data_IF_141052908587
#
_entry.id   IF_141052908587
#
_cell.length_a   1.000
_cell.length_b   1.000
_cell.length_c   1.000
_cell.angle_alpha   90.00
_cell.angle_beta   90.00
_cell.angle_gamma   90.00
#
_symmetry.space_group_name_H-M   'P 1'
#
loop_
_entity.id
_entity.type
_entity.pdbx_description
1 polymer ?
#
# COMPACT_ATOMS: atom_id res chain seq x y z
N UNK A 1 77.07 -16.90 1.49
CA UNK A 1 77.20 -18.27 0.56
C UNK A 1 76.01 -18.74 -0.29
N UNK A 2 75.50 -19.76 -0.87
CA UNK A 2 74.20 -19.70 -1.42
C UNK A 2 73.35 -20.42 -1.19
N UNK A 3 72.04 -20.28 -1.72
CA UNK A 3 70.69 -21.15 -1.88
C UNK A 3 69.80 -20.42 -1.89
N UNK A 4 68.55 -20.29 -2.58
CA UNK A 4 67.96 -21.25 -3.97
C UNK A 4 67.38 -22.70 -3.38
N UNK A 5 66.53 -22.90 -3.35
CA UNK A 5 64.98 -22.60 -4.12
C UNK A 5 64.06 -23.02 -3.28
N UNK A 6 62.84 -22.51 -4.10
CA UNK A 6 61.93 -22.20 -4.49
C UNK A 6 60.52 -21.52 -3.82
N UNK A 7 59.60 -21.28 -4.02
CA UNK A 7 59.24 -21.09 -5.51
C UNK A 7 58.09 -21.96 -5.97
N UNK A 8 56.50 -21.23 -6.22
CA UNK A 8 55.01 -21.38 -6.45
C UNK A 8 54.35 -20.24 -7.06
N UNK A 9 53.97 -20.43 -7.66
CA UNK A 9 52.70 -19.92 -8.80
C UNK A 9 51.68 -19.79 -8.10
N UNK A 10 50.39 -18.70 -7.93
CA UNK A 10 49.17 -19.24 -7.82
C UNK A 10 48.40 -18.07 -9.10
N UNK A 11 47.39 -18.65 -10.30
CA UNK A 11 47.06 -17.79 -11.54
C UNK A 11 45.83 -16.22 -10.83
N UNK A 12 46.16 -15.38 -11.10
CA UNK A 12 45.31 -14.16 -10.92
C UNK A 12 44.26 -14.68 -12.41
N UNK A 13 43.24 -15.74 -12.18
CA UNK A 13 42.45 -15.57 -13.43
C UNK A 13 41.44 -13.92 -13.46
N UNK A 14 41.92 -13.14 -13.95
CA UNK A 14 40.79 -12.37 -14.84
C UNK A 14 39.73 -12.46 -14.71
N UNK A 15 38.70 -12.06 -13.76
CA UNK A 15 37.10 -12.13 -14.40
C UNK A 15 36.74 -10.58 -15.02
N UNK A 16 36.76 -11.08 -15.91
CA UNK A 16 36.13 -10.15 -17.29
C UNK A 16 34.37 -9.39 -16.45
N UNK A 17 34.63 -8.17 -16.63
CA UNK A 17 33.57 -7.49 -16.52
C UNK A 17 32.78 -7.40 -17.21
N UNK A 18 31.27 -8.42 -17.08
CA UNK A 18 30.05 -7.75 -17.81
C UNK A 18 29.29 -6.59 -17.62
N UNK A 19 28.58 -6.38 -19.37
CA UNK A 19 27.97 -4.85 -19.06
C UNK A 19 27.10 -4.95 -18.44
N UNK A 20 26.44 -3.87 -17.35
CA UNK A 20 25.63 -3.89 -16.49
C UNK A 20 24.15 -3.27 -17.88
N UNK A 21 22.84 -3.79 -17.28
CA UNK A 21 22.00 -3.58 -18.40
C UNK A 21 21.47 -2.38 -17.41
N UNK A 22 21.89 -1.02 -18.45
CA UNK A 22 21.12 0.13 -18.07
C UNK A 22 19.32 -0.17 -18.56
N UNK A 23 18.82 -0.14 -17.62
CA UNK A 23 17.22 0.30 -17.66
C UNK A 23 16.49 1.29 -17.53
N UNK A 24 16.76 1.70 -18.69
CA UNK A 24 16.49 3.63 -19.21
C UNK A 24 15.14 3.24 -19.31
N UNK A 25 14.36 3.47 -18.28
CA UNK A 25 12.61 3.68 -17.94
C UNK A 25 12.16 5.04 -18.90
N UNK A 26 11.60 5.16 -19.96
CA UNK A 26 11.03 6.02 -21.10
C UNK A 26 9.52 6.46 -20.83
N UNK A 27 9.47 7.28 -20.05
CA UNK A 27 8.38 8.12 -19.08
C UNK A 27 7.76 8.16 -20.76
N UNK A 28 6.22 8.08 -20.95
CA UNK A 28 5.36 8.73 -21.74
C UNK A 28 4.82 10.65 -21.02
N UNK A 29 5.12 11.08 -22.00
CA UNK A 29 4.37 12.62 -21.67
C UNK A 29 2.97 12.32 -21.49
N UNK A 30 2.09 12.09 -20.78
CA UNK A 30 0.74 12.09 -20.91
C UNK A 30 0.32 13.60 -20.92
N UNK A 31 0.14 13.64 -22.29
CA UNK A 31 -1.06 15.18 -22.06
C UNK A 31 -2.25 15.13 -21.57
N UNK A 32 -2.70 15.82 -20.82
CA UNK A 32 -4.05 16.19 -20.40
C UNK A 32 -4.75 16.97 -21.19
N UNK A 33 -5.82 16.38 -21.77
CA UNK A 33 -6.88 17.26 -22.91
C UNK A 33 -7.97 17.52 -22.59
N UNK A 34 -8.15 18.64 -22.02
CA UNK A 34 -9.69 19.67 -21.34
C UNK A 34 -10.40 19.77 -22.19
N UNK A 35 -11.70 19.12 -22.55
CA UNK A 35 -12.60 19.16 -23.09
C UNK A 35 -13.68 19.29 -22.52
N UNK A 36 -14.19 20.59 -22.51
CA UNK A 36 -15.14 21.15 -21.68
C UNK A 36 -16.94 20.47 -22.42
N UNK A 37 -17.95 20.11 -21.57
CA UNK A 37 -19.10 19.95 -21.96
C UNK A 37 -20.05 20.73 -21.44
N UNK A 38 -20.62 21.96 -22.36
CA UNK A 38 -21.98 22.64 -21.91
C UNK A 38 -23.42 21.79 -21.53
N UNK A 39 -23.69 22.79 -20.70
CA UNK A 39 -25.23 22.21 -19.85
C UNK A 39 -26.25 22.51 -21.23
N UNK A 40 -26.59 21.77 -21.50
CA UNK A 40 -28.40 22.63 -22.26
C UNK A 40 -29.42 21.76 -21.02
N UNK A 41 -30.19 22.36 -20.59
CA UNK A 41 -31.19 22.82 -20.42
C UNK A 41 -32.73 22.35 -21.41
N UNK A 42 -33.46 21.25 -21.10
CA UNK A 42 -34.86 21.33 -21.85
C UNK A 42 -35.81 21.01 -20.92
N UNK A 43 -36.93 21.89 -20.81
CA UNK A 43 -38.15 21.98 -19.72
C UNK A 43 -39.17 21.47 -20.50
N UNK A 44 -39.91 20.88 -20.20
CA UNK A 44 -41.57 20.43 -21.21
C UNK A 44 -42.49 20.04 -20.00
N UNK A 45 -43.74 19.97 -20.16
CA UNK A 45 -44.80 19.54 -19.24
C UNK A 45 -45.95 18.63 -19.57
N UNK A 46 -46.62 18.37 -18.33
CA UNK A 46 -48.16 18.03 -18.70
C UNK A 46 -48.31 17.26 -19.57
N UNK A 47 -49.38 16.17 -18.67
CA UNK A 47 -50.77 16.54 -19.37
C UNK A 47 -51.78 15.27 -18.94
N UNK A 48 -53.08 15.30 -18.63
CA UNK A 48 -54.04 14.70 -18.00
C UNK A 48 -54.31 13.44 -17.75
N UNK A 49 -54.33 12.39 -16.73
CA UNK A 49 -54.98 10.84 -16.74
C UNK A 49 -56.62 10.51 -17.05
N UNK A 50 -56.57 9.38 -17.31
CA UNK A 50 -58.10 8.78 -17.00
C UNK A 50 -58.17 7.24 -16.29
N UNK A 51 -59.43 7.12 -15.54
CA UNK A 51 -60.02 6.22 -15.22
C UNK A 51 -60.28 5.73 -16.22
N UNK A 52 -60.24 3.84 -15.97
CA UNK A 52 -61.56 3.00 -15.92
C UNK A 52 -61.35 1.86 -14.98
N UNK A 53 -62.50 1.20 -15.16
CA UNK A 53 -62.68 0.20 -14.40
C UNK A 53 -63.12 -1.32 -14.97
N UNK A 54 -62.32 -1.93 -13.76
CA UNK A 54 -63.18 -3.58 -14.04
C UNK A 54 -63.70 -4.36 -15.56
N UNK A 55 -62.57 -5.01 -15.62
CA UNK A 55 -63.69 -6.58 -16.08
C UNK A 55 -62.69 -8.12 -15.47
N UNK A 56 -63.50 -8.79 -15.20
CA UNK A 56 -62.53 -10.44 -14.23
C UNK A 56 -62.18 -10.92 -15.40
N UNK A 57 -60.93 -11.58 -15.07
CA UNK A 57 -60.63 -12.71 -15.91
C UNK A 57 -59.83 -13.77 -14.77
N UNK A 58 -60.48 -15.23 -14.39
CA UNK A 58 -60.00 -16.04 -13.43
C UNK A 58 -59.25 -16.99 -14.25
N UNK A 59 -57.63 -16.51 -14.70
CA UNK A 59 -56.77 -17.87 -15.28
C UNK A 59 -56.24 -18.19 -13.91
N UNK A 60 -56.52 -19.51 -14.09
CA UNK A 60 -55.87 -20.26 -12.72
C UNK A 60 -54.48 -21.05 -13.38
N UNK A 61 -53.47 -20.30 -13.65
CA UNK A 61 -52.25 -20.52 -14.37
C UNK A 61 -51.66 -21.43 -13.29
N UNK A 62 -51.32 -22.98 -13.17
CA UNK A 62 -50.43 -23.34 -12.67
C UNK A 62 -49.01 -22.94 -12.73
N UNK A 63 -48.75 -22.26 -11.47
CA UNK A 63 -47.57 -21.43 -11.00
C UNK A 63 -47.20 -23.14 -10.39
N UNK A 64 -46.24 -23.97 -11.12
CA UNK A 64 -44.91 -23.99 -10.75
C UNK A 64 -44.08 -23.30 -9.92
N UNK A 65 -44.06 -23.79 -9.27
CA UNK A 65 -43.45 -22.52 -8.31
C UNK A 65 -41.63 -22.80 -8.39
N UNK A 66 -41.23 -22.35 -9.49
CA UNK A 66 -39.62 -22.89 -9.31
C UNK A 66 -38.82 -21.38 -8.60
N UNK A 67 -39.47 -21.74 -7.30
CA UNK A 67 -38.57 -21.49 -6.28
C UNK A 67 -37.08 -21.74 -6.38
N UNK A 68 -36.63 -20.15 -7.21
CA UNK A 68 -34.87 -20.64 -7.04
C UNK A 68 -34.38 -20.63 -5.67
N UNK A 69 -34.19 -22.27 -5.07
CA UNK A 69 -33.69 -22.28 -3.53
C UNK A 69 -32.06 -22.08 -4.06
N UNK A 70 -31.80 -20.93 -3.71
CA UNK A 70 -30.14 -20.40 -3.80
C UNK A 70 -29.67 -21.43 -2.21
N UNK A 71 -29.63 -22.66 -2.84
CA UNK A 71 -28.91 -23.58 -1.59
C UNK A 71 -27.63 -22.65 -1.87
N UNK A 72 -27.31 -22.34 -0.25
CA UNK A 72 -26.28 -21.38 -0.24
C UNK A 72 -25.47 -22.80 0.28
N UNK A 73 -24.07 -22.78 -0.44
CA UNK A 73 -23.49 -24.16 -0.23
C UNK A 73 -23.03 -24.39 1.30
N UNK A 74 -23.49 -25.44 1.43
CA UNK A 74 -23.26 -25.77 2.94
C UNK A 74 -21.92 -25.94 3.96
N UNK A 75 -20.46 -25.24 3.09
CA UNK A 75 -19.05 -24.90 3.54
C UNK A 75 -18.80 -23.85 2.68
N UNK A 76 -18.07 -22.78 3.83
CA UNK A 76 -17.48 -21.89 3.22
C UNK A 76 -16.99 -21.70 2.13
N UNK A 77 -16.83 -21.75 0.46
CA UNK A 77 -16.20 -22.05 -0.40
C UNK A 77 -14.63 -21.35 -0.24
N UNK A 78 -13.23 -21.86 -0.40
CA UNK A 78 -12.48 -21.04 -0.24
C UNK A 78 -12.08 -19.91 -0.95
N UNK A 79 -12.45 -18.68 -0.63
CA UNK A 79 -12.18 -17.42 -1.46
C UNK A 79 -11.26 -17.31 -2.01
N UNK A 80 -10.72 -18.08 -3.01
CA UNK A 80 -9.62 -17.72 -4.23
C UNK A 80 -9.93 -16.92 -4.83
N UNK A 81 -9.06 -15.81 -5.36
CA UNK A 81 -8.42 -14.98 -6.63
C UNK A 81 -7.56 -14.14 -5.97
N UNK A 82 -6.45 -13.76 -7.10
CA UNK A 82 -5.58 -12.40 -7.21
C UNK A 82 -6.15 -11.94 -8.31
N UNK A 83 -5.80 -10.38 -7.92
CA UNK A 83 -5.56 -8.78 -8.40
C UNK A 83 -4.01 -8.42 -8.70
N UNK A 84 -3.23 -8.65 -9.42
CA UNK A 84 -1.91 -8.07 -9.66
C UNK A 84 -1.96 -6.69 -10.18
N UNK A 85 -1.26 -6.16 -9.45
CA UNK A 85 -0.82 -4.94 -9.28
C UNK A 85 -1.22 -4.02 -10.97
N UNK A 86 -0.53 -4.58 -11.93
CA UNK A 86 -0.87 -4.01 -13.09
C UNK A 86 -2.23 -4.24 -13.96
N UNK A 87 -3.31 -4.80 -12.91
CA UNK A 87 -4.80 -5.04 -13.11
C UNK A 87 -5.65 -3.99 -12.28
N UNK A 88 -4.85 -3.10 -11.92
CA UNK A 88 -5.62 -2.12 -10.78
C UNK A 88 -5.42 -0.55 -11.51
N UNK A 89 -6.47 -0.35 -11.48
CA UNK A 89 -7.19 1.13 -11.69
C UNK A 89 -6.68 1.84 -10.55
N UNK A 90 -6.96 3.60 -10.42
CA UNK A 90 -7.23 4.07 -9.06
C UNK A 90 -7.88 5.32 -9.92
N UNK A 91 -8.61 5.72 -8.76
CA UNK A 91 -10.07 6.87 -9.43
C UNK A 91 -9.35 8.65 -9.20
N UNK A 92 -9.26 8.77 -10.02
CA UNK A 92 -8.95 10.02 -10.11
C UNK A 92 -10.05 11.26 -9.91
N UNK A 93 -10.86 10.69 -9.45
CA UNK A 93 -12.13 11.66 -8.11
C UNK A 93 -12.56 11.12 -6.83
N UNK A 94 -11.62 9.88 -6.49
CA UNK A 94 -12.20 9.46 -4.79
C UNK A 94 -11.21 9.30 -4.59
N UNK A 95 -11.12 9.58 -3.37
CA UNK A 95 -9.69 9.01 -2.23
C UNK A 95 -10.23 9.25 -0.86
N UNK A 96 -9.01 8.42 -0.44
CA UNK A 96 -9.61 8.07 1.51
C UNK A 96 -8.84 9.12 1.46
N UNK A 97 -9.03 9.94 2.96
CA UNK A 97 -8.02 11.00 3.75
C UNK A 97 -7.98 9.82 5.03
N UNK A 98 -6.91 9.70 5.41
CA UNK A 98 -6.97 8.53 6.90
C UNK A 98 -5.49 9.41 7.90
N UNK A 99 -6.20 9.19 9.28
CA UNK A 99 -5.14 10.54 10.17
C UNK A 99 -5.20 9.48 11.35
N UNK A 100 -4.06 9.33 11.99
CA UNK A 100 -3.81 8.31 13.07
C UNK A 100 -2.63 8.82 14.14
N UNK A 101 -2.66 8.68 15.49
CA UNK A 101 -1.76 9.34 16.76
C UNK A 101 -1.74 8.78 17.31
N UNK A 102 -0.27 7.93 17.91
CA UNK A 102 -0.26 7.93 19.45
C UNK A 102 0.72 8.58 20.09
N UNK A 103 0.60 8.18 21.24
CA UNK A 103 1.49 9.13 22.24
C UNK A 103 2.89 8.41 22.68
N UNK A 104 3.69 8.95 22.15
CA UNK A 104 5.58 7.69 22.70
C UNK A 104 6.34 8.54 23.68
N UNK A 105 6.13 7.49 24.90
CA UNK A 105 7.09 7.81 25.90
C UNK A 105 8.45 8.00 25.85
N UNK A 106 9.33 8.73 24.47
CA UNK A 106 10.13 8.94 24.15
C UNK A 106 10.65 10.41 23.73
N UNK A 107 11.53 10.84 23.26
CA UNK A 107 11.80 12.40 22.71
C UNK A 107 11.31 12.53 21.30
N UNK A 108 10.97 13.90 20.62
CA UNK A 108 10.81 13.61 19.27
C UNK A 108 11.69 13.40 18.21
N UNK A 109 13.40 13.59 18.85
CA UNK A 109 14.56 13.42 17.83
C UNK A 109 14.75 12.05 17.73
N UNK A 110 14.03 11.03 18.94
CA UNK A 110 14.49 9.52 18.63
C UNK A 110 13.31 8.93 18.03
N UNK A 111 11.93 9.29 17.98
CA UNK A 111 10.91 9.18 16.84
C UNK A 111 11.07 9.45 15.32
N UNK A 112 11.33 10.76 15.04
CA UNK A 112 12.06 11.04 14.20
C UNK A 112 13.01 10.05 13.32
N UNK A 113 14.09 9.70 14.18
CA UNK A 113 15.22 9.24 13.72
C UNK A 113 14.84 8.03 12.95
N UNK A 114 13.82 6.93 13.80
CA UNK A 114 13.74 5.51 13.19
C UNK A 114 12.58 5.74 12.34
N UNK A 115 11.43 6.82 12.11
CA UNK A 115 10.63 6.83 11.53
C UNK A 115 11.05 7.01 9.95
N UNK A 116 12.39 8.41 10.32
CA UNK A 116 13.04 8.92 8.68
C UNK A 116 13.80 7.62 8.14
N UNK A 117 14.19 6.36 9.44
CA UNK A 117 15.17 5.33 7.92
C UNK A 117 14.01 4.27 7.81
N UNK A 118 13.79 4.65 6.44
CA UNK A 118 13.01 3.68 5.33
C UNK A 118 13.47 2.18 5.58
N UNK A 119 14.75 1.42 5.98
CA UNK A 119 15.11 0.28 6.30
C UNK A 119 14.41 -0.01 7.19
N UNK A 120 14.02 0.63 8.47
CA UNK A 120 13.09 0.27 9.84
C UNK A 120 11.76 0.73 10.02
N UNK A 121 11.09 0.62 8.81
CA UNK A 121 9.52 1.03 8.48
C UNK A 121 9.18 -0.58 8.57
N UNK A 122 9.64 -1.89 8.32
CA UNK A 122 9.60 -3.10 8.26
C UNK A 122 9.20 -3.50 9.59
N UNK A 123 10.04 -3.02 10.51
CA UNK A 123 10.00 -3.58 11.87
C UNK A 123 8.49 -3.26 12.71
N UNK A 124 7.69 -2.01 11.93
CA UNK A 124 6.55 -1.73 12.64
C UNK A 124 5.48 -1.20 11.96
N UNK A 125 5.38 -1.76 10.11
CA UNK A 125 4.30 -1.04 9.04
C UNK A 125 3.79 -2.85 9.35
N UNK A 126 4.10 -3.84 9.14
CA UNK A 126 4.40 -5.10 9.06
C UNK A 126 2.60 -5.86 8.68
N UNK A 127 1.97 -5.52 9.98
CA UNK A 127 0.43 -5.40 10.08
C UNK A 127 -0.11 -4.95 8.58
N UNK A 128 0.11 -3.79 7.86
CA UNK A 128 -0.83 -3.28 7.13
C UNK A 128 -0.60 -3.84 6.34
N UNK A 129 0.26 -4.61 5.58
CA UNK A 129 0.58 -6.20 4.83
C UNK A 129 1.39 -6.78 5.12
N UNK A 130 0.91 -8.01 5.53
CA UNK A 130 1.36 -9.20 6.37
C UNK A 130 2.79 -9.86 5.30
N UNK A 131 3.33 -9.00 4.22
CA UNK A 131 4.02 -9.32 2.99
C UNK A 131 4.52 -7.65 2.24
N UNK A 132 4.50 -6.29 3.74
CA UNK A 132 5.23 -5.41 3.08
C UNK A 132 6.71 -5.42 2.87
N UNK A 133 6.67 -5.74 1.50
CA UNK A 133 8.39 -6.06 0.61
C UNK A 133 8.32 -4.56 0.00
N UNK A 134 9.36 -4.05 1.20
CA UNK A 134 10.31 -2.58 0.71
C UNK A 134 11.43 -2.62 0.58
N UNK A 135 11.50 -2.36 -1.16
CA UNK A 135 12.67 -2.21 -1.75
C UNK A 135 13.01 -1.00 -2.06
N UNK A 136 14.22 -1.20 -1.57
CA UNK A 136 15.36 0.33 -0.98
C UNK A 136 16.26 0.97 -2.29
N UNK A 137 16.14 1.98 -2.74
CA UNK A 137 17.08 1.95 -4.19
C UNK A 137 18.85 2.91 -2.79
N UNK A 138 19.79 1.76 -3.05
CA UNK A 138 20.97 2.39 -2.68
C UNK A 138 21.59 3.36 -3.37
N UNK A 139 21.00 3.97 -4.54
CA UNK A 139 21.94 5.18 -5.08
C UNK A 139 20.60 6.18 -4.61
N UNK A 140 19.15 6.03 -4.17
CA UNK A 140 18.45 7.14 -3.54
C UNK A 140 17.58 6.54 -1.84
N UNK A 141 18.23 7.10 -0.80
CA UNK A 141 17.41 6.48 0.46
C UNK A 141 15.96 7.29 1.08
N UNK A 142 15.95 8.21 -0.19
CA UNK A 142 14.53 8.76 0.04
C UNK A 142 13.92 8.47 -0.80
N UNK A 143 13.91 7.18 -1.33
CA UNK A 143 12.76 6.55 -2.59
C UNK A 143 12.78 5.26 -1.78
N UNK A 144 11.24 4.63 -1.52
CA UNK A 144 11.24 2.97 -1.47
C UNK A 144 10.00 2.74 -2.08
N UNK A 145 10.24 1.32 -2.88
CA UNK A 145 9.26 0.84 -3.00
C UNK A 145 8.09 0.17 -1.91
N UNK A 146 7.05 0.14 -2.07
CA UNK A 146 6.32 -0.97 -1.46
C UNK A 146 4.91 -1.26 -2.09
N UNK A 147 4.80 -3.20 -1.78
CA UNK A 147 4.21 -4.17 -2.08
C UNK A 147 3.37 -4.21 -1.37
N UNK A 148 2.15 -4.64 -1.38
CA UNK A 148 1.20 -4.74 -0.27
C UNK A 148 0.18 -5.56 -0.86
N UNK A 149 -0.46 -6.50 -0.31
CA UNK A 149 -1.76 -7.62 -0.35
C UNK A 149 -2.33 -7.18 0.33
N UNK A 150 -3.71 -6.15 0.03
CA UNK A 150 -4.71 -5.84 0.52
C UNK A 150 -6.02 -6.53 0.45
N UNK A 151 -7.12 -7.14 1.34
CA UNK A 151 -8.53 -7.46 1.37
C UNK A 151 -9.02 -7.40 1.60
N UNK A 152 -10.54 -6.72 0.92
CA UNK A 152 -11.33 -6.42 1.67
C UNK A 152 -13.07 -7.84 1.74
N UNK A 153 -12.66 -7.96 3.09
CA UNK A 153 -13.96 -9.08 2.79
C UNK A 153 -13.90 -10.36 2.45
N UNK A 154 -15.08 -10.52 1.56
CA UNK A 154 -14.99 -11.56 0.65
C UNK A 154 -14.01 -11.11 -0.65
N UNK A 155 -13.64 -10.48 -1.18
CA UNK A 155 -13.22 -9.72 -2.25
C UNK A 155 -11.83 -11.04 -2.73
N UNK A 156 -11.04 -11.07 -3.64
CA UNK A 156 -10.08 -11.53 -4.26
C UNK A 156 -8.55 -10.57 -3.44
N UNK A 157 -7.73 -11.13 -3.07
CA UNK A 157 -6.61 -10.20 -2.77
C UNK A 157 -6.08 -9.44 -4.03
N UNK A 158 -6.09 -8.13 -3.46
CA UNK A 158 -6.10 -7.30 -4.39
C UNK A 158 -3.79 -6.91 -3.82
N UNK A 159 -2.86 -6.91 -4.75
CA UNK A 159 -1.20 -6.74 -4.97
C UNK A 159 -1.49 -5.01 -5.56
N UNK A 160 -1.00 -4.40 -4.14
CA UNK A 160 -0.80 -2.89 -4.59
C UNK A 160 0.52 -2.10 -4.66
N UNK A 161 1.31 -2.27 -5.62
CA UNK A 161 2.70 -1.51 -6.23
C UNK A 161 2.61 0.08 -6.28
N UNK A 162 3.65 0.59 -5.04
CA UNK A 162 3.67 1.72 -5.26
C UNK A 162 5.44 2.18 -4.98
N UNK A 163 5.58 3.37 -5.19
CA UNK A 163 7.33 4.01 -4.84
C UNK A 163 6.75 5.10 -4.55
N UNK A 164 6.96 5.31 -3.40
CA UNK A 164 6.96 6.85 -2.02
C UNK A 164 8.18 7.34 -2.54
N UNK A 165 8.49 8.74 -2.53
CA UNK A 165 9.39 9.47 -2.12
C UNK A 165 9.71 10.62 -1.26
N UNK A 166 10.29 10.70 -0.10
CA UNK A 166 10.37 11.68 0.71
C UNK A 166 10.53 12.93 0.02
N UNK A 167 9.43 13.94 0.30
CA UNK A 167 9.01 15.71 -0.56
C UNK A 167 9.82 16.40 0.53
N UNK A 168 9.58 16.57 1.69
CA UNK A 168 9.93 17.29 2.99
C UNK A 168 10.43 16.87 4.36
N UNK A 169 11.68 17.14 4.48
CA UNK A 169 12.44 16.66 5.77
C UNK A 169 12.16 17.77 6.48
N UNK A 170 11.75 18.23 7.66
CA UNK A 170 12.38 18.90 8.42
C UNK A 170 12.20 18.30 10.05
N UNK A 171 13.75 18.22 10.53
CA UNK A 171 14.42 17.66 11.70
C UNK A 171 13.50 17.87 12.36
N UNK A 172 12.94 16.87 13.69
CA UNK A 172 12.37 16.56 14.72
C UNK A 172 10.89 17.25 14.75
N UNK A 173 10.46 17.96 13.46
CA UNK A 173 9.03 18.16 13.41
C UNK A 173 8.50 17.42 12.63
N UNK A 174 8.62 17.14 11.10
CA UNK A 174 8.07 16.41 10.06
C UNK A 174 8.88 16.16 9.31
N UNK A 175 8.18 14.38 8.63
CA UNK A 175 8.55 13.82 7.40
C UNK A 175 7.60 13.85 6.11
N UNK A 176 7.42 14.94 4.85
CA UNK A 176 6.68 14.56 4.18
C UNK A 176 6.43 13.76 2.96
N UNK A 177 5.85 13.25 2.27
CA UNK A 177 5.79 11.99 1.12
C UNK A 177 4.97 11.96 0.04
N UNK A 178 5.14 11.74 -0.83
CA UNK A 178 4.36 11.04 -1.78
C UNK A 178 4.62 9.86 -3.20
N UNK A 179 3.83 9.39 -3.71
CA UNK A 179 3.49 8.57 -4.68
C UNK A 179 4.85 8.93 -5.86
N UNK A 180 6.03 8.57 -6.32
CA UNK A 180 6.30 9.02 -7.90
C UNK A 180 5.85 7.89 -9.02
N UNK A 181 5.16 6.66 -8.13
CA UNK A 181 4.78 5.39 -9.04
C UNK A 181 3.55 4.82 -8.06
N UNK A 182 3.39 4.33 -9.20
CA UNK A 182 2.01 2.90 -8.76
C UNK A 182 0.46 3.92 -8.00
N UNK A 183 0.04 3.17 -6.85
CA UNK A 183 -1.00 4.27 -6.43
C UNK A 183 -0.98 5.21 -6.02
N UNK A 184 -1.99 6.85 -6.17
CA UNK A 184 -1.51 8.01 -6.20
C UNK A 184 -1.88 8.08 -4.11
N UNK A 185 -0.66 8.31 -3.43
CA UNK A 185 -0.56 8.68 -2.60
C UNK A 185 0.19 9.96 -2.10
N UNK A 186 -0.54 10.92 -0.98
CA UNK A 186 0.24 11.70 -0.62
C UNK A 186 0.00 11.55 0.91
N UNK A 187 1.15 12.36 2.18
CA UNK A 187 1.29 12.25 3.38
C UNK A 187 2.32 12.72 3.87
N UNK A 188 2.04 13.04 5.63
CA UNK A 188 2.78 13.86 6.62
C UNK A 188 3.29 12.78 7.59
N UNK A 189 4.49 12.91 8.32
CA UNK A 189 4.16 11.79 9.76
C UNK A 189 5.02 12.95 10.24
N UNK A 190 3.98 13.73 11.45
CA UNK A 190 4.55 15.26 12.43
C UNK A 190 4.94 14.24 13.40
N UNK A 191 5.59 14.88 14.49
CA UNK A 191 5.90 14.77 15.29
C UNK A 191 5.97 16.46 16.50
N UNK A 192 5.59 15.90 17.35
CA UNK A 192 4.65 17.02 18.22
C UNK A 192 5.42 16.65 19.86
N UNK A 193 6.36 17.39 20.04
CA UNK A 193 6.75 17.13 21.65
C UNK A 193 5.81 17.76 22.95
N UNK A 194 5.67 16.72 23.58
CA UNK A 194 4.20 17.46 24.39
C UNK A 194 4.98 17.88 26.09
N UNK A 195 6.69 17.75 25.99
CA UNK A 195 7.02 17.90 27.38
C UNK A 195 7.26 16.53 27.94
N UNK A 196 8.12 16.51 29.32
CA UNK A 196 8.40 15.56 30.15
C UNK A 196 8.99 14.36 29.08
N UNK A 197 9.55 14.48 27.92
CA UNK A 197 10.37 13.63 27.60
C UNK A 197 8.96 12.47 26.17
N UNK A 198 7.69 13.06 26.10
CA UNK A 198 7.01 12.85 25.25
C UNK A 198 6.66 13.12 24.13
N UNK A 199 6.23 12.90 23.24
CA UNK A 199 5.97 12.57 21.70
C UNK A 199 4.42 12.15 21.26
N UNK A 200 3.65 13.24 20.81
CA UNK A 200 2.51 12.52 20.05
C UNK A 200 2.91 12.56 18.36
N UNK A 201 3.08 11.10 17.89
CA UNK A 201 3.76 11.14 16.54
C UNK A 201 2.56 10.84 15.67
N UNK A 202 2.14 11.79 14.43
CA UNK A 202 0.72 11.30 13.99
C UNK A 202 0.79 11.46 12.91
N UNK A 203 0.70 10.12 11.64
CA UNK A 203 0.04 9.83 10.23
C UNK A 203 -0.97 10.08 9.76
N UNK A 204 -0.52 11.00 8.86
CA UNK A 204 -2.03 11.83 8.11
C UNK A 204 -1.47 11.61 6.67
N UNK A 205 -2.53 10.65 5.68
CA UNK A 205 -1.73 10.29 4.64
C UNK A 205 -3.15 10.25 3.69
N UNK A 206 -3.44 10.57 2.43
CA UNK A 206 -4.61 10.32 1.81
C UNK A 206 -4.26 9.43 0.22
N UNK A 207 -4.77 8.53 -0.41
CA UNK A 207 -5.10 8.15 -1.22
C UNK A 207 -5.67 7.69 -2.18
N UNK A 208 -5.81 7.68 -3.56
CA UNK A 208 -6.77 6.94 -4.63
C UNK A 208 -7.55 5.69 -4.14
N UNK A 209 -8.48 5.92 -4.19
CA UNK A 209 -8.93 4.48 -4.32
C UNK A 209 -8.92 3.64 -6.06
N UNK A 210 -9.13 2.24 -5.34
CA UNK A 210 -8.79 1.31 -6.30
C UNK A 210 -10.26 1.44 -7.21
N UNK A 211 -10.19 1.30 -8.34
CA UNK A 211 -11.50 1.48 -8.79
C UNK A 211 -12.69 0.19 -8.62
N UNK A 212 -12.00 -0.89 -8.15
CA UNK A 212 -12.85 -1.74 -7.96
C UNK A 212 -13.94 -1.97 -6.37
N UNK A 213 -13.27 -1.28 -5.59
CA UNK A 213 -13.79 -0.78 -4.38
C UNK A 213 -14.83 0.57 -4.36
N UNK A 214 -14.68 1.04 -5.86
CA UNK A 214 -15.40 2.46 -6.10
C UNK A 214 -16.47 1.53 -7.08
N UNK A 215 -16.48 1.10 -7.60
CA UNK A 215 -17.89 0.37 -8.40
C UNK A 215 -18.17 -0.98 -7.39
N UNK A 216 -17.69 -1.45 -6.74
CA UNK A 216 -18.26 -2.47 -5.29
C UNK A 216 -19.29 -1.27 -4.36
N UNK A 217 -18.65 -0.14 -4.41
CA UNK A 217 -19.48 0.83 -3.37
C UNK A 217 -19.29 0.79 -1.95
N UNK A 218 -17.79 0.29 -1.87
CA UNK A 218 -17.12 -0.13 -0.79
C UNK A 218 -16.98 1.39 -0.14
N UNK A 219 -16.59 2.35 -1.06
CA UNK A 219 -15.95 3.71 -0.92
C UNK A 219 -15.06 3.89 0.28
N UNK A 220 -15.23 5.73 0.85
CA UNK A 220 -14.00 5.63 1.97
C UNK A 220 -14.40 5.23 2.97
N UNK A 221 -15.47 5.32 3.50
CA UNK A 221 -15.70 4.62 4.54
C UNK A 221 -15.61 3.63 4.92
N UNK A 222 -15.88 2.67 4.02
CA UNK A 222 -15.31 0.98 4.05
C UNK A 222 -13.97 0.48 4.13
N UNK A 223 -12.71 1.42 3.29
CA UNK A 223 -12.00 1.60 3.25
C UNK A 223 -11.05 2.44 5.06
N UNK A 224 -11.36 2.97 5.43
CA UNK A 224 -11.52 4.00 6.87
C UNK A 224 -11.23 2.84 7.85
N UNK A 225 -12.14 2.30 7.31
CA UNK A 225 -12.81 0.60 8.81
C UNK A 225 -12.37 -0.23 8.64
N UNK A 226 -11.96 -0.41 7.77
CA UNK A 226 -10.56 -1.85 7.51
C UNK A 226 -8.98 -1.33 7.56
N UNK A 227 -8.68 -0.49 7.50
CA UNK A 227 -7.13 0.01 7.43
C UNK A 227 -7.29 0.60 8.48
N UNK A 228 -7.99 1.27 9.77
CA UNK A 228 -8.03 2.15 10.93
C UNK A 228 -7.59 1.05 12.23
N UNK A 229 -8.17 -0.83 12.47
CA UNK A 229 -7.38 -1.35 13.45
C UNK A 229 -6.11 -1.83 13.41
N UNK A 230 -5.62 -1.61 11.75
CA UNK A 230 -4.32 -2.44 11.40
C UNK A 230 -3.09 -1.45 11.16
N UNK A 231 -3.51 -0.06 11.12
CA UNK A 231 -2.63 0.89 11.47
C UNK A 231 -2.56 1.53 12.58
N UNK A 232 -3.67 1.26 13.30
CA UNK A 232 -3.46 1.67 14.86
C UNK A 232 -2.43 0.36 15.75
N UNK A 233 -2.35 -1.02 15.36
CA UNK A 233 -1.94 -1.86 15.68
C UNK A 233 -0.59 -1.48 15.43
N UNK A 234 -0.17 -1.17 14.17
CA UNK A 234 1.63 -0.56 13.57
C UNK A 234 1.93 0.71 14.37
N UNK A 235 1.13 1.40 14.69
CA UNK A 235 1.74 2.30 15.86
C UNK A 235 1.88 2.47 17.17
N UNK A 236 1.53 1.16 17.45
CA UNK A 236 1.46 0.48 18.68
C UNK A 236 2.54 -0.23 18.95
N UNK A 237 2.57 -0.95 18.23
CA UNK A 237 4.19 -1.52 17.59
C UNK A 237 5.51 -0.54 17.58
N UNK A 238 5.50 0.69 16.89
CA UNK A 238 6.37 1.83 16.81
C UNK A 238 6.70 2.05 18.19
N UNK A 239 5.46 2.32 18.85
CA UNK A 239 5.92 2.93 20.41
C UNK A 239 6.08 2.19 20.27
N UNK A 240 6.13 0.33 20.99
CA UNK A 240 6.86 -0.05 22.29
C UNK A 240 8.30 -0.43 21.70
N UNK A 241 8.52 -0.61 20.26
CA UNK A 241 10.10 -0.52 19.72
C UNK A 241 11.16 1.00 20.13
N UNK A 242 10.27 1.91 20.14
CA UNK A 242 10.73 3.73 20.26
C UNK A 242 10.55 3.64 21.70
N UNK A 243 10.06 2.88 22.51
CA UNK A 243 9.94 3.29 24.09
C UNK A 243 10.79 2.33 25.09
N UNK A 244 11.57 1.12 24.11
CA UNK A 244 12.43 0.04 24.56
C UNK A 244 13.54 0.56 24.06
N UNK A 245 13.81 1.60 22.94
CA UNK A 245 15.20 2.01 22.52
C UNK A 245 15.23 3.11 23.22
N UNK A 246 14.51 4.17 24.10
CA UNK A 246 14.63 5.24 24.89
C UNK A 246 15.22 4.46 26.07
N UNK A 247 14.71 3.39 26.37
CA UNK A 247 15.18 2.79 27.51
C UNK A 247 16.19 1.86 27.87
N UNK A 248 16.81 1.02 26.59
CA UNK A 248 18.08 0.62 26.35
C UNK A 248 18.37 0.73 24.74
N UNK A 249 19.12 2.16 24.43
CA UNK A 249 19.64 2.21 23.19
C UNK A 249 20.28 1.15 22.51
N UNK A 250 20.97 0.22 22.58
CA UNK A 250 21.43 -1.20 22.75
C UNK A 250 19.91 -2.01 22.04
N UNK A 251 19.12 -1.80 22.42
CA UNK A 251 18.22 -2.71 22.06
C UNK A 251 17.48 -2.74 20.74
N UNK A 252 17.97 -1.58 20.22
CA UNK A 252 17.61 -1.68 18.92
C UNK A 252 18.17 -2.43 17.76
N UNK A 253 17.41 -3.33 16.61
CA UNK A 253 18.54 -4.01 15.91
C UNK A 253 19.54 -2.96 15.23
N UNK A 254 20.66 -3.54 14.70
CA UNK A 254 21.60 -2.80 13.75
C UNK A 254 20.80 -2.44 11.95
N UNK A 255 21.07 -1.57 12.05
CA UNK A 255 20.52 -1.41 10.40
C UNK A 255 21.09 -2.22 9.85
N UNK A 256 19.93 -3.49 9.05
CA UNK A 256 20.97 -4.20 7.81
C UNK A 256 20.70 -3.16 6.67
N UNK A 257 22.42 -3.43 6.27
CA UNK A 257 23.22 -3.04 4.89
C UNK A 257 21.80 -2.85 3.49
N UNK A 258 21.87 -1.86 3.27
CA UNK A 258 21.16 -1.88 1.34
C UNK A 258 21.62 -2.56 0.82
N UNK A 259 21.22 -3.77 0.61
CA UNK A 259 21.65 -4.84 -0.18
C UNK A 259 21.53 -6.73 -0.09
N UNK A 260 21.41 -5.97 1.93
CA UNK A 260 21.22 -7.64 2.39
C UNK A 260 19.72 -8.34 2.50
N UNK A 261 19.08 -7.33 2.34
CA UNK A 261 17.38 -7.56 2.16
C UNK A 261 17.39 -7.72 0.35
N UNK A 262 18.54 -8.49 -0.49
CA UNK A 262 18.28 -8.97 -1.13
C UNK A 262 16.85 -10.27 -1.36
N UNK A 263 15.89 -9.98 -1.17
CA UNK A 263 14.83 -10.77 -1.49
C UNK A 263 15.19 -11.37 -2.51
N UNK A 264 15.40 -12.95 -2.31
CA UNK A 264 15.07 -13.57 -3.22
C UNK A 264 13.72 -14.15 -3.88
N UNK A 265 13.67 -13.48 -5.06
CA UNK A 265 12.07 -13.33 -5.86
C UNK A 265 11.77 -14.94 -5.90
N UNK A 266 10.83 -15.56 -4.81
CA UNK A 266 10.62 -17.05 -4.78
C UNK A 266 11.08 -17.24 -6.60
N UNK A 267 11.98 -18.79 -6.64
CA UNK A 267 11.69 -19.13 -8.21
C UNK A 267 10.68 -19.92 -8.15
N UNK A 268 10.15 -18.89 -10.01
CA UNK A 268 8.91 -19.48 -10.30
C UNK A 268 8.48 -21.05 -10.81
N UNK A 269 9.30 -21.72 -10.50
CA UNK A 269 9.64 -23.14 -10.68
C UNK A 269 9.04 -24.03 -9.84
N UNK A 270 8.40 -23.43 -8.69
CA UNK A 270 7.52 -24.38 -7.62
C UNK A 270 6.16 -24.97 -7.97
N UNK A 271 5.73 -24.07 -8.84
CA UNK A 271 4.67 -23.96 -9.45
C UNK A 271 3.71 -24.75 -10.44
N UNK A 272 4.84 -25.97 -10.69
CA UNK A 272 4.58 -26.26 -11.97
C UNK A 272 4.47 -28.38 -12.13
N UNK A 273 4.74 -28.75 -10.47
CA UNK A 273 4.03 -29.93 -10.14
C UNK A 273 2.53 -30.58 -10.17
#
# INVERSE_FOLDING_TARGET
>A
MRSQVSGRSLDRSAATPQPACSCSYSTPLYRSSKRGQQHSHAVGPESCGRRSSLVHSRLAASRHDRSVRCAAASEPAPISGYTPANYISFSDTQSAPHSFSTTVEAPASLCFNIWSDWNRLVEFLDLLCRTLQIGLDPNNPDLALFQCFYRFGLMPVMEIVFVLQKTEVVQDEYIAFESVWGMPITGVVSFTDLGDGRTEVQLAFTHALPDLLVDLKVGTFGLQNSLRPILGENLEVFKALVEEAARDPSSLPPPEAPGERAYELGDEEADLE
#
